data_IF_324273701107
#
_entry.id   IF_324273701107
#
_cell.length_a   1.000
_cell.length_b   1.000
_cell.length_c   1.000
_cell.angle_alpha   90.00
_cell.angle_beta   90.00
_cell.angle_gamma   90.00
#
_symmetry.space_group_name_H-M   'P 1'
#
loop_
_entity.id
_entity.type
_entity.pdbx_description
1 polymer ?
#
# COMPACT_ATOMS: atom_id res chain seq x y z
N UNK A 1 -20.87 3.19 0.01
CA UNK A 1 -19.85 2.47 -1.17
C UNK A 1 -18.72 3.75 -1.34
N UNK A 2 -19.45 4.85 -1.84
CA UNK A 2 -18.34 5.85 -2.22
C UNK A 2 -17.58 6.23 -1.19
N UNK A 3 -18.18 6.61 0.60
CA UNK A 3 -17.54 6.96 1.54
C UNK A 3 -16.36 5.55 2.23
N UNK A 4 -16.97 4.28 1.46
CA UNK A 4 -16.52 3.07 2.18
C UNK A 4 -14.52 2.96 1.23
N UNK A 5 -15.18 3.17 0.17
CA UNK A 5 -13.85 3.74 -1.04
C UNK A 5 -12.53 4.77 -0.39
N UNK A 6 -13.47 5.26 -0.29
CA UNK A 6 -12.80 7.05 0.32
C UNK A 6 -11.62 6.45 1.84
N UNK A 7 -12.16 5.90 2.56
CA UNK A 7 -12.16 5.59 3.53
C UNK A 7 -10.97 4.47 3.77
N UNK A 8 -11.21 3.56 2.73
CA UNK A 8 -9.99 2.35 2.26
C UNK A 8 -9.12 3.13 1.84
N UNK A 9 -9.12 4.03 1.07
CA UNK A 9 -8.21 4.67 0.31
C UNK A 9 -7.21 5.34 1.05
N UNK A 10 -7.90 6.30 1.78
CA UNK A 10 -7.12 6.86 3.24
C UNK A 10 -6.37 6.23 3.62
N UNK A 11 -6.79 4.86 4.15
CA UNK A 11 -6.07 4.06 5.32
C UNK A 11 -5.04 3.14 4.23
N UNK A 12 -5.49 2.76 3.32
CA UNK A 12 -4.20 2.29 2.08
C UNK A 12 -3.22 3.27 1.88
N UNK A 13 -3.63 4.54 1.49
CA UNK A 13 -2.68 5.15 1.40
C UNK A 13 -1.73 5.55 3.08
N UNK A 14 -2.05 5.53 3.72
CA UNK A 14 -1.30 5.77 5.25
C UNK A 14 -0.64 4.37 5.42
N UNK A 15 -0.92 3.27 5.18
CA UNK A 15 -0.25 1.88 5.28
C UNK A 15 1.25 1.79 4.20
N UNK A 16 1.14 2.65 3.06
CA UNK A 16 1.74 2.75 2.31
C UNK A 16 2.88 3.65 2.48
N UNK A 17 2.36 4.93 3.36
CA UNK A 17 3.46 5.63 3.81
C UNK A 17 4.11 5.13 5.12
N UNK A 18 3.38 4.07 6.21
CA UNK A 18 4.04 3.41 6.82
C UNK A 18 5.19 2.69 6.51
N UNK A 19 4.80 2.06 5.30
CA UNK A 19 5.86 0.85 4.60
C UNK A 19 6.80 1.69 4.06
N UNK A 20 6.74 2.94 2.94
CA UNK A 20 7.37 3.69 2.64
C UNK A 20 8.58 4.24 3.84
N UNK A 21 7.99 4.67 5.15
CA UNK A 21 8.80 5.39 6.25
C UNK A 21 9.73 4.50 6.85
N UNK A 22 9.28 3.03 7.04
CA UNK A 22 9.62 2.15 7.19
C UNK A 22 11.15 1.59 6.46
N UNK A 23 11.02 1.76 4.90
CA UNK A 23 11.93 0.97 4.24
C UNK A 23 12.83 2.14 3.72
N UNK A 24 12.90 3.77 4.24
CA UNK A 24 13.15 4.66 4.58
C UNK A 24 14.03 4.90 5.71
N UNK A 25 14.24 3.87 6.53
CA UNK A 25 14.64 4.11 7.95
C UNK A 25 13.95 5.46 8.67
N UNK A 26 12.90 5.88 8.38
CA UNK A 26 12.47 7.17 9.19
C UNK A 26 12.89 8.44 8.62
N UNK A 27 13.91 7.94 7.54
CA UNK A 27 13.93 9.59 6.79
C UNK A 27 13.40 10.06 5.62
N UNK A 28 11.92 9.28 5.12
CA UNK A 28 10.94 9.22 3.95
C UNK A 28 11.01 11.20 3.81
N UNK A 29 10.73 11.95 4.42
CA UNK A 29 10.83 13.23 4.76
C UNK A 29 12.24 14.11 3.59
N UNK A 30 13.06 13.43 4.63
CA UNK A 30 14.41 14.48 3.91
C UNK A 30 14.70 13.53 2.34
N UNK A 31 14.84 12.11 2.15
CA UNK A 31 14.82 11.91 1.25
C UNK A 31 13.83 12.23 -0.22
N UNK A 32 12.50 12.88 0.04
CA UNK A 32 11.61 13.19 -1.01
C UNK A 32 12.38 14.85 -1.59
N UNK A 33 12.43 15.72 0.03
CA UNK A 33 13.15 16.94 -0.24
C UNK A 33 14.30 16.94 -1.01
N UNK A 34 15.15 16.12 -1.39
CA UNK A 34 16.42 16.28 -1.59
C UNK A 34 16.51 15.22 -3.32
N UNK A 35 15.31 14.40 -3.46
CA UNK A 35 14.99 13.80 -4.51
C UNK A 35 13.63 13.81 -5.11
N UNK A 36 13.52 14.74 -6.21
CA UNK A 36 12.23 14.37 -6.46
C UNK A 36 11.38 13.58 -7.46
N UNK A 37 12.24 12.19 -7.60
CA UNK A 37 11.55 11.33 -7.53
C UNK A 37 10.82 10.35 -7.01
N UNK A 38 11.57 10.34 -5.81
CA UNK A 38 10.99 9.85 -4.48
C UNK A 38 9.26 10.44 -3.92
N UNK A 39 8.82 11.77 -4.52
CA UNK A 39 7.91 12.71 -4.57
C UNK A 39 6.96 11.95 -5.48
N UNK A 40 7.75 11.45 -6.73
CA UNK A 40 6.80 11.22 -7.85
C UNK A 40 6.10 9.69 -7.35
N UNK A 41 7.22 9.07 -6.71
CA UNK A 41 6.92 8.02 -6.56
C UNK A 41 5.40 7.94 -5.41
N UNK A 42 5.63 8.83 -4.39
CA UNK A 42 4.53 9.09 -3.57
C UNK A 42 3.22 9.19 -3.84
N UNK A 43 2.96 10.66 -5.39
CA UNK A 43 2.28 10.67 -5.92
C UNK A 43 1.50 9.54 -6.85
N UNK A 44 2.40 8.50 -7.43
CA UNK A 44 1.79 7.09 -8.20
C UNK A 44 0.98 6.39 -6.70
N UNK A 45 1.78 6.25 -5.47
CA UNK A 45 1.02 5.65 -4.81
C UNK A 45 -0.29 5.85 -4.10
N UNK A 46 -0.76 7.36 -3.97
CA UNK A 46 -1.49 8.04 -3.93
C UNK A 46 -2.68 7.57 -5.07
N UNK A 47 -2.23 7.79 -6.34
CA UNK A 47 -3.33 7.61 -7.31
C UNK A 47 -3.82 5.71 -7.23
N UNK A 48 -2.45 4.89 -7.05
CA UNK A 48 -2.65 3.89 -7.35
C UNK A 48 -3.72 3.51 -5.49
N UNK A 49 -3.60 3.78 -4.32
CA UNK A 49 -4.03 3.63 -3.34
C UNK A 49 -5.70 3.94 -3.04
N UNK A 50 -6.23 4.71 -3.90
CA UNK A 50 -7.58 4.84 -4.65
C UNK A 50 -7.65 3.59 -5.73
N UNK A 51 -7.12 3.54 -6.81
CA UNK A 51 -7.37 2.37 -7.17
C UNK A 51 -7.88 0.81 -6.93
N UNK A 52 -6.78 1.00 -5.79
CA UNK A 52 -6.75 -0.23 -5.48
C UNK A 52 -8.02 -0.66 -4.60
N UNK A 53 -7.98 0.31 -3.53
CA UNK A 53 -9.36 0.85 -2.68
C UNK A 53 -10.88 0.34 -3.42
N UNK A 54 -10.83 0.97 -4.46
CA UNK A 54 -12.16 0.61 -5.32
C UNK A 54 -12.43 -1.03 -5.78
N UNK A 55 -11.33 -1.69 -6.15
CA UNK A 55 -10.80 -2.88 -6.75
C UNK A 55 -11.35 -3.99 -5.63
N UNK A 56 -10.72 -3.77 -4.23
CA UNK A 56 -10.50 -4.47 -3.60
C UNK A 56 -12.02 -4.29 -2.48
N UNK A 57 -12.67 -3.37 -2.83
CA UNK A 57 -14.43 -3.41 -2.17
C UNK A 57 -15.06 -3.86 -3.61
N UNK A 58 -15.07 -3.99 -4.74
CA UNK A 58 -15.89 -4.66 -5.50
C UNK A 58 -15.67 -6.09 -5.33
N UNK A 59 -14.10 -6.67 -5.46
CA UNK A 59 -13.94 -7.72 -4.93
C UNK A 59 -14.58 -8.18 -3.82
N UNK A 60 -14.40 -7.76 -2.50
CA UNK A 60 -15.00 -7.92 -1.33
C UNK A 60 -16.35 -7.88 -1.61
N UNK A 61 -17.30 -7.43 -2.34
CA UNK A 61 -18.97 -7.80 -2.45
C UNK A 61 -19.09 -8.79 -3.36
N UNK A 62 -18.16 -9.10 -3.89
CA UNK A 62 -18.05 -10.65 -4.69
C UNK A 62 -17.41 -11.55 -4.63
N UNK A 63 -17.65 -11.51 -2.97
CA UNK A 63 -16.85 -13.05 -2.24
C UNK A 63 -15.22 -13.14 -2.67
N UNK A 64 -14.45 -12.04 -3.39
CA UNK A 64 -13.48 -12.64 -3.93
C UNK A 64 -12.19 -12.04 -3.10
N UNK A 65 -12.17 -12.29 -1.84
CA UNK A 65 -11.50 -12.54 -0.45
C UNK A 65 -9.55 -11.88 -1.30
N UNK A 66 -9.46 -13.02 -1.68
CA UNK A 66 -8.23 -13.10 -2.45
C UNK A 66 -7.37 -12.20 -3.23
N UNK A 67 -8.18 -12.00 -4.34
CA UNK A 67 -7.90 -11.03 -5.09
C UNK A 67 -7.77 -9.37 -4.59
N UNK A 68 -8.51 -9.49 -3.54
CA UNK A 68 -8.51 -8.04 -2.43
C UNK A 68 -7.04 -7.87 -1.47
N UNK A 69 -6.80 -9.01 -1.35
CA UNK A 69 -5.38 -9.42 -0.44
C UNK A 69 -4.15 -9.16 -1.24
N UNK A 70 -4.52 -9.60 -2.39
CA UNK A 70 -3.31 -9.83 -3.43
C UNK A 70 -3.01 -8.57 -4.30
N UNK A 71 -3.88 -7.48 -4.29
CA UNK A 71 -3.62 -6.10 -4.61
C UNK A 71 -2.96 -5.07 -3.41
N UNK A 72 -3.76 -5.85 -2.43
CA UNK A 72 -2.97 -4.86 -1.17
C UNK A 72 -1.34 -5.24 -0.88
N UNK A 73 -1.65 -6.53 -1.34
CA UNK A 73 0.31 -7.43 -1.34
C UNK A 73 1.20 -6.79 -2.11
N UNK A 74 0.60 -6.31 -3.55
CA UNK A 74 1.23 -5.70 -4.68
C UNK A 74 2.08 -4.04 -4.08
N UNK A 75 0.69 -3.40 -3.61
CA UNK A 75 0.78 -2.15 -3.27
C UNK A 75 2.08 -2.12 -2.92
N UNK A 76 1.83 -2.54 -1.65
CA UNK A 76 2.56 -2.68 -0.18
C UNK A 76 4.29 -3.09 -0.65
N UNK A 77 4.63 -4.26 -1.34
CA UNK A 77 5.84 -4.46 -2.24
C UNK A 77 5.97 -3.59 -2.97
N UNK A 78 5.39 -2.85 -3.52
CA UNK A 78 5.46 -1.35 -4.36
C UNK A 78 5.88 -0.73 -3.69
N UNK A 79 5.46 -0.06 -2.92
CA UNK A 79 5.93 1.11 -2.09
C UNK A 79 6.49 0.53 -0.89
N UNK A 80 7.33 -0.19 -0.33
CA UNK A 80 8.85 -0.92 -0.11
C UNK A 80 9.90 -1.03 -1.31
N UNK A 81 9.53 -1.35 -2.47
CA UNK A 81 10.67 -1.17 -3.57
C UNK A 81 10.95 0.44 -3.52
N UNK A 82 9.99 0.93 -3.98
CA UNK A 82 10.33 2.45 -4.35
C UNK A 82 11.04 3.53 -3.15
N UNK A 83 10.66 2.96 -1.66
CA UNK A 83 11.60 3.97 -0.94
C UNK A 83 13.23 3.19 -0.36
N UNK A 84 12.82 1.60 -0.83
CA UNK A 84 14.10 1.04 -0.42
C UNK A 84 15.56 1.54 -0.91
N UNK A 85 15.28 1.79 -2.27
CA UNK A 85 16.40 2.40 -2.94
C UNK A 85 17.01 3.54 -2.18
N UNK A 86 18.09 3.63 -2.17
CA UNK A 86 19.41 4.63 -1.69
C UNK A 86 19.33 4.17 0.15
N UNK A 87 18.67 3.82 0.99
CA UNK A 87 18.36 3.47 2.45
C UNK A 87 18.63 1.89 2.50
N UNK A 88 19.11 1.04 2.17
CA UNK A 88 19.54 -0.47 1.73
C UNK A 88 20.62 -0.39 0.99
N UNK A 89 21.65 -0.74 1.69
CA UNK A 89 23.06 -1.62 1.20
C UNK A 89 23.80 -0.32 0.68
N UNK A 90 23.78 0.79 0.39
CA UNK A 90 24.71 1.66 0.66
C UNK A 90 24.85 2.35 -0.64
N UNK A 91 24.03 2.24 -1.76
CA UNK A 91 24.00 2.00 -3.04
C UNK A 91 23.35 3.91 -3.03
N UNK A 92 24.26 4.36 -4.03
CA UNK A 92 23.51 5.86 -4.79
C UNK A 92 22.22 6.12 -4.56
N UNK A 93 21.21 6.61 -4.00
CA UNK A 93 20.26 7.38 -4.94
C UNK A 93 19.72 7.26 -5.91
N UNK A 94 18.98 6.72 -6.48
CA UNK A 94 18.63 6.75 -8.07
C UNK A 94 17.81 8.04 -8.16
N UNK A 95 18.55 8.84 -9.46
CA UNK A 95 17.78 10.30 -9.84
C UNK A 95 16.96 10.38 -10.45
N UNK A 96 16.99 9.15 -11.89
CA UNK A 96 15.83 9.44 -12.84
C UNK A 96 14.79 7.99 -12.67
N UNK A 97 13.76 8.16 -13.06
CA UNK A 97 12.96 7.21 -13.17
C UNK A 97 12.89 5.87 -13.46
N UNK A 98 13.98 5.68 -14.65
CA UNK A 98 14.40 4.40 -15.33
C UNK A 98 15.47 3.70 -14.05
N UNK A 99 16.24 4.42 -13.78
CA UNK A 99 16.81 3.52 -12.16
C UNK A 99 15.89 3.73 -11.21
N UNK A 100 15.65 4.48 -11.09
CA UNK A 100 14.55 4.31 -9.77
C UNK A 100 13.26 3.28 -9.49
N UNK A 101 12.48 3.06 -11.41
CA UNK A 101 12.13 1.39 -11.65
C UNK A 101 13.09 0.05 -11.79
N UNK A 102 13.92 0.05 -12.06
CA UNK A 102 15.20 -1.02 -12.28
C UNK A 102 15.55 -1.30 -10.40
N UNK A 103 15.39 -0.24 -9.36
CA UNK A 103 15.85 -0.10 -8.27
C UNK A 103 14.71 -0.65 -7.38
N UNK A 104 13.62 -0.37 -7.96
CA UNK A 104 12.29 -0.98 -6.63
C UNK A 104 12.01 -2.12 -7.03
N UNK A 105 12.81 -3.03 -8.33
CA UNK A 105 12.16 -4.58 -8.65
C UNK A 105 13.46 -5.22 -8.17
N UNK A 106 14.11 -4.98 -8.21
CA UNK A 106 15.51 -5.56 -7.20
C UNK A 106 15.20 -5.93 -5.95
N UNK A 107 14.68 -4.64 -5.11
CA UNK A 107 14.41 -4.39 -3.83
C UNK A 107 13.11 -5.08 -3.43
N UNK A 108 12.26 -5.45 -4.59
CA UNK A 108 11.33 -6.79 -4.07
C UNK A 108 11.97 -7.52 -4.36
N UNK A 109 12.34 -7.80 -5.26
CA UNK A 109 12.74 -9.28 -5.54
C UNK A 109 14.05 -9.86 -4.22
N UNK A 110 14.65 -8.91 -3.98
CA UNK A 110 15.56 -9.35 -2.99
C UNK A 110 15.18 -9.33 -1.39
N UNK A 111 14.28 -8.47 -1.67
CA UNK A 111 12.99 -8.75 -0.20
C UNK A 111 12.33 -9.87 0.17
N UNK A 112 11.42 -10.80 -1.16
CA UNK A 112 11.02 -11.51 -1.08
C UNK A 112 12.00 -12.85 -0.50
N UNK A 113 13.15 -12.98 -0.62
CA UNK A 113 14.23 -14.17 -0.26
C UNK A 113 14.71 -13.77 1.67
N UNK A 114 14.19 -12.90 2.08
CA UNK A 114 13.84 -12.48 3.40
C UNK A 114 12.88 -12.91 4.28
N UNK A 115 12.87 -13.48 5.21
CA UNK A 115 11.88 -13.65 6.38
C UNK A 115 10.79 -12.14 6.96
N UNK A 116 11.75 -11.29 7.03
CA UNK A 116 10.65 -10.48 7.62
C UNK A 116 9.94 -9.55 6.76
N UNK A 117 10.62 -9.03 5.94
CA UNK A 117 9.58 -8.43 4.95
C UNK A 117 8.61 -8.91 4.35
N UNK A 118 8.35 -10.14 3.91
CA UNK A 118 7.20 -10.85 3.45
C UNK A 118 6.04 -10.79 4.55
N UNK A 119 6.83 -11.25 5.97
CA UNK A 119 6.12 -11.93 6.84
C UNK A 119 4.94 -10.40 7.13
N UNK A 120 5.89 -9.28 7.33
CA UNK A 120 5.58 -7.73 7.60
C UNK A 120 4.36 -7.39 6.19
N UNK A 121 4.41 -8.12 5.28
CA UNK A 121 3.77 -7.27 4.24
C UNK A 121 2.90 -8.42 4.48
N UNK A 122 3.04 -9.31 3.91
CA UNK A 122 1.46 -10.27 4.31
C UNK A 122 0.55 -10.04 5.55
N UNK A 123 1.19 -9.98 6.80
CA UNK A 123 0.63 -9.69 7.97
C UNK A 123 -0.22 -8.22 8.16
N UNK A 124 -0.19 -7.14 7.82
CA UNK A 124 -0.43 -5.87 7.52
C UNK A 124 -1.25 -5.77 6.25
N UNK A 125 -1.31 -6.96 5.33
CA UNK A 125 -2.82 -7.19 4.15
C UNK A 125 -3.52 -8.14 4.84
N UNK A 126 -3.06 -8.46 5.17
CA UNK A 126 -4.85 -9.55 5.78
C UNK A 126 -5.15 -8.72 7.17
N UNK A 127 -4.29 -7.95 7.80
CA UNK A 127 -5.21 -7.02 8.69
C UNK A 127 -5.64 -6.17 8.27
N UNK A 128 -5.52 -5.54 6.91
CA UNK A 128 -6.15 -4.55 6.35
C UNK A 128 -7.72 -5.03 5.86
N UNK A 129 -7.49 -5.97 4.76
CA UNK A 129 -8.68 -7.24 4.32
C UNK A 129 -9.43 -6.89 5.66
N UNK A 130 -9.32 -8.29 7.00
CA UNK A 130 -9.86 -7.73 7.61
C UNK A 130 -10.66 -6.84 7.87
N UNK A 131 -10.21 -5.68 8.06
CA UNK A 131 -10.92 -4.09 8.82
C UNK A 131 -11.70 -3.79 7.88
N UNK A 132 -11.24 -3.40 6.37
CA UNK A 132 -12.01 -3.82 5.10
C UNK A 132 -13.41 -4.27 5.37
N UNK A 133 -13.11 -5.47 5.41
CA UNK A 133 -14.43 -6.74 5.61
C UNK A 133 -15.02 -6.14 6.60
N UNK A 134 -14.66 -6.20 8.15
CA UNK A 134 -15.57 -5.37 9.28
C UNK A 134 -16.21 -4.61 9.06
N UNK A 135 -15.71 -3.38 8.35
CA UNK A 135 -16.21 -2.08 7.73
C UNK A 135 -17.54 -2.41 6.78
N UNK A 136 -17.45 -2.86 5.89
CA UNK A 136 -18.41 -3.17 5.27
C UNK A 136 -19.76 -3.68 5.96
N UNK A 137 -19.56 -4.73 6.41
CA UNK A 137 -20.26 -5.51 7.56
C UNK A 137 -21.16 -4.71 8.45
N UNK A 138 -20.30 -3.85 9.25
CA UNK A 138 -20.92 -2.59 9.91
C UNK A 138 -21.73 -1.77 9.05
N UNK A 139 -21.47 -0.80 8.20
CA UNK A 139 -22.05 -0.18 6.97
C UNK A 139 -23.22 -0.92 6.89
N UNK A 140 -23.66 -1.66 6.08
CA UNK A 140 -24.14 -2.58 5.84
C UNK A 140 -25.94 -3.02 7.01
N UNK A 141 -25.15 -3.71 8.20
CA UNK A 141 -25.86 -3.85 9.35
C UNK A 141 -26.68 -2.20 9.37
N UNK A 142 -25.94 -1.40 9.35
CA UNK A 142 -26.31 0.24 9.92
C UNK A 142 -27.25 0.52 9.45
N UNK A 143 -27.37 0.72 8.17
CA UNK A 143 -28.04 0.43 6.86
C UNK A 143 -29.71 0.18 6.94
N UNK A 144 -29.54 -0.90 7.46
CA UNK A 144 -30.58 -2.15 7.31
C UNK A 144 -31.56 -1.74 9.15
N UNK A 145 -30.79 -1.38 9.88
CA UNK A 145 -31.58 -0.89 10.79
C UNK A 145 -32.47 0.19 10.89
N UNK A 146 -31.81 1.67 10.17
CA UNK A 146 -31.97 2.67 9.50
C UNK A 146 -33.18 2.77 8.42
N UNK A 147 -33.73 1.33 8.14
CA UNK A 147 -34.52 0.94 6.74
C UNK A 147 -35.85 0.03 7.25
N UNK A 148 -35.86 -0.43 8.74
CA UNK A 148 -36.57 -0.94 9.40
C UNK A 148 -37.49 -0.09 9.76
N UNK A 149 -39.06 -0.35 9.66
CA UNK A 149 -39.93 0.88 10.22
C UNK A 149 -40.36 0.97 11.85
#
# INVERSE_FOLDING_TARGET
MRDTVLNNAIVTFCVCLLVATLAAKGNLLVTMLSFPIDFLGLLVLLFLSLFVSWSAVGHLNEGQWKESILLYLMLYYLAFGIFSDGNTEGWSHSVGVVGKLKMTLIYIANSITSIYVPLIIVGISIIHLRFLRSHIVDTEQNVAEKVQP
#
